data_IF_966532469783
#
_entry.id   IF_966532469783
#
_cell.length_a   1.000
_cell.length_b   1.000
_cell.length_c   1.000
_cell.angle_alpha   90.00
_cell.angle_beta   90.00
_cell.angle_gamma   90.00
#
_symmetry.space_group_name_H-M   'P 1'
#
loop_
_entity.id
_entity.type
_entity.pdbx_description
1 polymer ?
#
# COMPACT_ATOMS: atom_id res chain seq x y z
N UNK A 1 -2.91 -32.67 -51.51
CA UNK A 1 -2.48 -32.07 -50.07
C UNK A 1 -4.11 -32.07 -49.38
N UNK A 2 -4.12 -33.66 -49.09
CA UNK A 2 -4.21 -34.33 -47.46
C UNK A 2 -5.25 -33.79 -47.27
N UNK A 3 -6.94 -34.06 -47.14
CA UNK A 3 -6.98 -35.42 -46.68
C UNK A 3 -6.51 -35.75 -44.94
N UNK A 4 -7.67 -35.73 -43.98
CA UNK A 4 -7.38 -37.15 -43.01
C UNK A 4 -8.80 -36.31 -42.03
N UNK A 5 -10.14 -37.67 -41.57
CA UNK A 5 -11.47 -37.61 -40.76
C UNK A 5 -11.07 -37.75 -39.27
N UNK A 6 -11.92 -36.96 -38.84
CA UNK A 6 -11.63 -37.42 -37.04
C UNK A 6 -12.36 -38.52 -36.72
N UNK A 7 -12.07 -38.92 -35.70
CA UNK A 7 -12.11 -40.05 -34.64
C UNK A 7 -11.41 -41.38 -34.56
N UNK A 8 -11.47 -42.00 -33.79
CA UNK A 8 -12.09 -41.83 -31.94
C UNK A 8 -10.64 -42.17 -31.07
N UNK A 9 -10.44 -42.52 -29.83
CA UNK A 9 -10.90 -43.63 -29.46
C UNK A 9 -12.28 -44.67 -28.61
N UNK A 10 -12.65 -45.60 -28.73
CA UNK A 10 -13.62 -46.66 -27.77
C UNK A 10 -12.20 -47.74 -27.54
N UNK A 11 -12.81 -48.18 -26.55
CA UNK A 11 -11.87 -49.61 -25.44
C UNK A 11 -11.60 -49.01 -24.36
N UNK A 12 -12.31 -49.69 -23.18
CA UNK A 12 -13.35 -50.78 -22.73
C UNK A 12 -12.59 -52.12 -22.89
N UNK A 13 -11.60 -52.86 -21.86
CA UNK A 13 -12.67 -53.62 -20.81
C UNK A 13 -12.23 -54.45 -19.88
N UNK A 14 -12.35 -55.33 -18.89
CA UNK A 14 -11.63 -56.37 -17.95
C UNK A 14 -10.43 -56.20 -17.02
N UNK A 15 -10.73 -56.09 -15.86
CA UNK A 15 -11.17 -56.76 -14.59
C UNK A 15 -10.26 -58.04 -14.47
N UNK A 16 -9.20 -58.30 -13.15
CA UNK A 16 -9.30 -59.16 -12.49
C UNK A 16 -8.85 -59.41 -10.69
N UNK A 17 -9.27 -59.77 -9.72
CA UNK A 17 -8.76 -59.88 -8.68
C UNK A 17 -7.76 -60.36 -8.59
N UNK A 18 -6.96 -59.63 -6.82
CA UNK A 18 -6.11 -60.40 -5.99
C UNK A 18 -6.28 -59.62 -4.88
N UNK A 19 -7.19 -60.41 -3.90
CA UNK A 19 -7.22 -59.95 -2.36
C UNK A 19 -6.05 -60.40 -1.58
N UNK A 20 -5.53 -59.12 -1.20
CA UNK A 20 -4.34 -59.48 -0.20
C UNK A 20 -4.37 -58.44 1.47
N UNK A 21 -5.09 -59.59 2.21
CA UNK A 21 -5.36 -59.06 3.73
C UNK A 21 -4.09 -58.48 4.04
N UNK A 22 -3.38 -57.73 4.50
CA UNK A 22 -2.21 -57.78 5.29
C UNK A 22 -2.06 -56.06 6.26
N UNK A 23 -2.33 -56.67 7.32
CA UNK A 23 -2.00 -55.63 8.38
C UNK A 23 -2.15 -54.31 8.55
N UNK A 24 -3.03 -54.04 9.37
CA UNK A 24 -2.82 -52.31 9.87
C UNK A 24 -1.96 -52.69 10.79
N UNK A 25 -1.03 -51.84 10.29
CA UNK A 25 -0.21 -51.11 11.39
C UNK A 25 0.06 -49.78 10.99
N UNK A 26 -0.42 -49.07 12.28
CA UNK A 26 -1.15 -47.81 12.68
C UNK A 26 0.08 -47.57 12.48
N UNK A 27 1.44 -46.90 11.89
CA UNK A 27 2.27 -45.64 11.36
C UNK A 27 1.57 -44.61 11.95
N UNK A 28 1.52 -43.71 12.69
CA UNK A 28 1.28 -42.33 12.71
C UNK A 28 2.52 -41.61 11.97
N UNK A 29 2.51 -41.65 10.92
CA UNK A 29 3.16 -40.37 10.40
C UNK A 29 3.12 -39.50 10.75
N UNK A 30 4.50 -38.34 11.28
CA UNK A 30 4.09 -37.68 12.31
C UNK A 30 3.39 -36.31 11.30
N UNK A 31 2.69 -35.51 11.74
CA UNK A 31 1.56 -35.06 11.42
C UNK A 31 2.25 -33.94 10.34
N UNK A 32 1.57 -33.87 9.52
CA UNK A 32 1.78 -32.46 8.57
C UNK A 32 0.75 -31.37 9.29
N UNK A 33 1.52 -30.99 10.53
CA UNK A 33 0.49 -29.71 11.27
C UNK A 33 0.31 -28.79 9.66
N UNK A 34 -0.71 -28.69 9.90
CA UNK A 34 -1.24 -27.68 9.29
C UNK A 34 -0.33 -26.33 9.36
N UNK A 35 0.59 -25.93 8.71
CA UNK A 35 0.99 -24.63 8.55
C UNK A 35 0.02 -23.37 8.80
N UNK A 36 0.01 -23.04 10.05
CA UNK A 36 -1.03 -21.84 10.29
C UNK A 36 -1.27 -20.77 9.66
N UNK A 37 -2.30 -20.78 9.12
CA UNK A 37 -2.23 -19.84 7.59
C UNK A 37 -2.06 -18.71 7.93
N UNK A 38 -0.18 -18.34 7.60
CA UNK A 38 -0.12 -17.02 8.16
C UNK A 38 -0.73 -15.30 7.67
N UNK A 39 -1.48 -14.68 8.67
CA UNK A 39 -1.62 -13.32 8.09
C UNK A 39 -2.81 -12.86 9.39
N UNK A 40 -3.39 -11.96 9.26
CA UNK A 40 -4.61 -11.39 9.81
C UNK A 40 -5.87 -11.29 9.83
N UNK A 41 -7.12 -11.77 10.64
CA UNK A 41 -7.99 -12.19 10.03
C UNK A 41 -9.06 -10.93 9.53
N UNK A 42 -9.62 -10.89 8.62
CA UNK A 42 -10.14 -9.68 8.46
C UNK A 42 -11.94 -9.84 8.93
N UNK A 43 -12.34 -11.03 9.80
CA UNK A 43 -13.26 -10.79 10.74
C UNK A 43 -13.11 -9.57 11.68
N UNK A 44 -13.55 -8.12 11.67
CA UNK A 44 -13.64 -7.90 13.05
C UNK A 44 -14.90 -7.30 13.44
N UNK A 45 -15.66 -7.36 14.50
CA UNK A 45 -16.90 -6.52 15.11
C UNK A 45 -17.26 -5.35 14.54
N UNK A 46 -18.23 -5.05 13.57
CA UNK A 46 -18.61 -3.80 12.88
C UNK A 46 -20.12 -3.43 13.60
N UNK A 47 -20.15 -2.17 13.75
CA UNK A 47 -21.58 -1.50 13.76
C UNK A 47 -21.94 -0.48 12.80
N UNK A 48 -23.35 -1.02 12.17
CA UNK A 48 -23.39 -0.75 10.99
C UNK A 48 -25.01 0.66 11.70
N UNK A 49 -24.97 1.79 10.64
CA UNK A 49 -26.25 2.49 10.59
C UNK A 49 -26.61 2.93 9.01
N UNK A 50 -27.74 3.54 9.15
CA UNK A 50 -28.00 3.98 7.62
C UNK A 50 -27.02 5.07 7.02
N UNK A 51 -26.31 4.95 6.37
CA UNK A 51 -26.14 6.86 5.92
C UNK A 51 -26.68 7.28 4.48
N UNK A 52 -27.69 8.17 4.60
CA UNK A 52 -27.98 8.99 2.75
C UNK A 52 -26.77 8.90 1.81
N UNK A 53 -25.56 9.23 2.39
CA UNK A 53 -24.85 9.40 1.21
C UNK A 53 -25.11 10.48 -0.25
N UNK A 54 -23.90 10.12 -0.94
CA UNK A 54 -24.43 10.86 -2.53
C UNK A 54 -25.87 10.46 -3.26
N UNK A 55 -25.85 9.30 -3.10
CA UNK A 55 -27.05 8.57 -3.85
C UNK A 55 -28.35 8.36 -2.91
N UNK A 56 -28.45 8.89 -1.53
CA UNK A 56 -29.39 8.56 -0.67
C UNK A 56 -29.71 7.31 -0.26
N UNK A 57 -28.46 6.64 -0.51
CA UNK A 57 -28.40 4.73 -0.73
C UNK A 57 -26.82 4.73 0.14
N UNK A 58 -26.68 4.21 1.29
CA UNK A 58 -25.62 3.99 1.41
C UNK A 58 -25.40 3.17 2.99
N UNK A 59 -24.53 2.99 3.64
CA UNK A 59 -24.32 2.04 5.34
C UNK A 59 -22.67 3.21 5.71
N UNK A 60 -22.92 3.29 6.97
CA UNK A 60 -21.73 3.78 7.68
C UNK A 60 -21.50 2.22 8.39
N UNK A 61 -20.09 2.22 8.67
CA UNK A 61 -19.40 0.66 9.42
C UNK A 61 -18.47 1.51 10.46
N UNK A 62 -18.62 1.04 11.60
CA UNK A 62 -18.04 1.72 12.77
C UNK A 62 -17.25 0.43 13.17
N UNK A 63 -15.68 0.48 13.21
CA UNK A 63 -14.73 -0.32 13.88
C UNK A 63 -14.29 0.15 14.95
N UNK A 64 -12.89 -0.58 15.21
CA UNK A 64 -12.37 0.25 15.97
C UNK A 64 -11.59 1.57 16.08
N UNK A 65 -10.87 1.00 14.64
CA UNK A 65 -9.81 2.92 14.04
C UNK A 65 -10.73 3.55 13.81
N UNK A 66 -11.73 2.88 12.49
CA UNK A 66 -12.25 3.67 11.50
C UNK A 66 -13.71 3.81 11.54
N UNK A 67 -14.54 4.98 11.16
CA UNK A 67 -15.45 5.25 10.11
C UNK A 67 -15.93 5.10 9.10
N UNK A 68 -16.67 4.22 8.36
CA UNK A 68 -16.01 4.14 7.23
C UNK A 68 -17.78 4.10 6.17
N UNK A 69 -18.16 4.95 5.48
CA UNK A 69 -18.69 5.31 4.82
C UNK A 69 -18.48 4.94 3.44
N UNK A 70 -19.75 3.97 3.13
CA UNK A 70 -19.66 2.95 1.70
C UNK A 70 -21.37 3.55 1.00
N UNK A 71 -21.17 3.87 -0.07
CA UNK A 71 -22.53 3.38 -1.18
C UNK A 71 -22.27 2.45 -2.18
N UNK A 72 -21.49 1.41 -1.98
CA UNK A 72 -21.34 0.19 -2.52
C UNK A 72 -22.09 -0.81 -2.50
N UNK A 73 -22.54 -1.17 -3.51
CA UNK A 73 -23.13 -2.19 -3.62
C UNK A 73 -22.97 -4.08 -3.74
N UNK A 74 -21.53 -3.71 -3.35
CA UNK A 74 -20.39 -5.41 -3.29
C UNK A 74 -20.51 -6.02 -2.35
N UNK A 75 -21.08 -6.63 -2.14
CA UNK A 75 -21.42 -7.72 -1.12
C UNK A 75 -19.77 -8.27 -0.60
N UNK A 76 -19.11 -9.01 -1.19
CA UNK A 76 -17.47 -8.98 -0.93
C UNK A 76 -16.81 -7.50 -0.69
N UNK A 77 -16.69 -6.69 -1.06
CA UNK A 77 -16.34 -5.09 -0.24
C UNK A 77 -17.04 -4.81 0.33
N UNK A 78 -17.94 -5.08 1.08
CA UNK A 78 -18.86 -4.69 2.69
C UNK A 78 -18.23 -5.66 3.45
N UNK A 79 -18.52 -6.61 3.53
CA UNK A 79 -17.83 -8.13 4.11
C UNK A 79 -16.44 -7.38 4.56
N UNK A 80 -15.39 -7.40 3.63
CA UNK A 80 -13.73 -7.58 3.81
C UNK A 80 -13.54 -6.50 3.67
N UNK A 81 -13.68 -4.94 3.54
CA UNK A 81 -13.42 -4.18 3.98
C UNK A 81 -13.04 -3.52 5.02
N UNK A 82 -14.26 -3.42 6.27
CA UNK A 82 -13.47 -3.25 7.52
C UNK A 82 -12.95 -3.57 8.10
N UNK A 83 -12.55 -5.15 8.14
CA UNK A 83 -11.56 -6.16 9.05
C UNK A 83 -10.32 -6.11 8.05
N UNK A 84 -10.43 -5.56 6.49
CA UNK A 84 -9.15 -5.36 5.81
C UNK A 84 -8.47 -4.04 6.69
N UNK A 85 -9.36 -3.09 6.55
CA UNK A 85 -8.40 -1.48 7.18
C UNK A 85 -8.03 -1.45 8.22
N UNK A 86 -8.76 -2.50 9.33
CA UNK A 86 -8.52 -2.61 10.66
C UNK A 86 -6.55 -3.51 10.40
N UNK A 87 -6.64 -4.61 9.69
CA UNK A 87 -5.39 -4.97 9.64
C UNK A 87 -4.17 -4.28 8.78
N UNK A 88 -4.81 -3.45 7.94
CA UNK A 88 -4.04 -2.36 7.04
C UNK A 88 -3.62 -1.63 8.42
N UNK A 89 -4.35 -1.19 9.40
CA UNK A 89 -3.69 -0.56 10.59
C UNK A 89 -3.17 -0.90 11.71
N UNK A 90 -2.54 -2.07 11.72
CA UNK A 90 -1.80 -2.90 12.36
C UNK A 90 -0.24 -3.20 11.79
N UNK A 91 -0.86 -3.25 10.23
CA UNK A 91 0.49 -3.41 8.95
C UNK A 91 1.27 -1.66 9.00
N UNK A 92 0.68 -0.88 9.32
CA UNK A 92 0.93 0.61 9.49
C UNK A 92 1.57 0.75 10.41
N UNK A 93 1.21 0.32 11.52
CA UNK A 93 2.45 0.23 12.72
C UNK A 93 3.93 -0.36 12.66
N UNK A 94 3.34 -2.00 12.03
CA UNK A 94 4.54 -2.67 11.85
C UNK A 94 5.40 -2.19 11.02
N UNK A 95 4.86 -1.33 9.79
CA UNK A 95 5.72 -0.64 8.67
C UNK A 95 6.64 1.00 8.65
N UNK A 96 6.10 1.43 9.98
CA UNK A 96 6.36 2.77 10.57
C UNK A 96 7.49 2.28 12.11
N UNK A 97 7.25 1.55 12.75
CA UNK A 97 7.57 1.05 14.22
C UNK A 97 6.98 2.09 15.21
N UNK A 98 5.90 3.03 14.75
CA UNK A 98 5.58 3.87 15.49
C UNK A 98 4.88 3.39 16.83
N UNK A 99 4.70 4.19 17.56
CA UNK A 99 3.71 4.28 19.31
C UNK A 99 2.54 3.78 18.81
N UNK A 100 1.40 3.04 19.06
CA UNK A 100 0.22 2.71 19.18
C UNK A 100 -0.23 3.95 20.28
N UNK A 101 -1.59 5.00 19.78
CA UNK A 101 -1.99 5.85 20.55
C UNK A 101 -2.71 4.80 21.26
N UNK A 102 -3.95 5.64 22.68
CA UNK A 102 -5.09 5.04 23.34
C UNK A 102 -5.97 5.49 21.97
N UNK A 103 -6.87 4.44 21.82
CA UNK A 103 -7.66 3.96 20.87
C UNK A 103 -8.79 5.71 21.16
N UNK A 104 -8.30 6.39 20.47
CA UNK A 104 -9.19 7.66 20.42
C UNK A 104 -10.89 8.19 20.28
N UNK A 105 -11.77 8.76 20.78
CA UNK A 105 -13.04 8.61 20.59
C UNK A 105 -13.32 8.48 19.46
N UNK A 106 -12.37 9.38 18.35
CA UNK A 106 -12.77 9.74 17.25
C UNK A 106 -11.70 8.75 16.27
N UNK A 107 -12.93 8.16 15.89
CA UNK A 107 -13.17 7.30 14.28
C UNK A 107 -12.29 7.44 13.30
N UNK A 108 -11.16 7.45 12.43
CA UNK A 108 -10.66 8.10 11.15
C UNK A 108 -11.88 7.72 10.21
N UNK A 109 -12.17 8.93 9.44
CA UNK A 109 -13.30 9.13 8.58
C UNK A 109 -12.64 8.60 7.02
N UNK A 110 -13.39 7.46 6.37
CA UNK A 110 -13.22 6.91 5.12
C UNK A 110 -14.20 6.41 4.28
N UNK A 111 -14.34 7.08 3.33
CA UNK A 111 -15.22 7.17 2.14
C UNK A 111 -14.70 6.17 1.00
N UNK A 112 -15.46 5.15 0.87
CA UNK A 112 -15.80 3.88 -0.07
C UNK A 112 -17.16 4.22 -0.74
N UNK A 113 -16.59 4.86 -2.26
CA UNK A 113 -18.20 4.75 -2.89
C UNK A 113 -18.18 3.84 -4.43
N UNK A 114 -19.35 4.06 -4.51
CA UNK A 114 -19.89 2.72 -5.54
C UNK A 114 -18.94 2.92 -6.78
N UNK A 115 -19.04 4.48 -7.36
CA UNK A 115 -18.64 5.04 -8.70
C UNK A 115 -17.43 5.63 -8.51
N UNK A 116 -17.17 6.47 -9.17
CA UNK A 116 -15.95 7.18 -9.93
C UNK A 116 -17.29 8.85 -10.00
N UNK A 117 -18.22 8.61 -10.48
CA UNK A 117 -19.16 9.77 -10.73
C UNK A 117 -19.67 10.06 -8.78
N UNK A 118 -20.20 8.98 -8.14
CA UNK A 118 -19.98 9.60 -6.87
C UNK A 118 -19.08 10.01 -6.12
N UNK A 119 -17.73 9.58 -6.27
CA UNK A 119 -16.59 10.35 -5.75
C UNK A 119 -16.28 11.42 -6.16
N UNK A 120 -16.54 11.98 -7.22
CA UNK A 120 -16.10 13.26 -7.75
C UNK A 120 -17.65 14.04 -7.22
N UNK A 121 -18.88 13.66 -7.16
CA UNK A 121 -20.06 14.35 -6.53
C UNK A 121 -19.44 14.65 -5.15
N UNK A 122 -18.80 13.56 -4.08
CA UNK A 122 -18.77 13.78 -2.73
C UNK A 122 -17.24 14.90 -2.72
N UNK A 123 -16.55 14.61 -3.51
CA UNK A 123 -15.05 15.83 -3.53
C UNK A 123 -15.84 16.98 -4.16
N UNK A 124 -16.25 17.19 -5.68
CA UNK A 124 -16.70 18.96 -5.66
C UNK A 124 -17.90 19.12 -3.99
N UNK A 125 -18.45 19.04 -3.66
CA UNK A 125 -18.93 19.31 -2.65
C UNK A 125 -18.80 19.32 -1.44
N UNK A 126 -18.53 18.03 -1.37
CA UNK A 126 -17.34 18.37 0.60
C UNK A 126 -16.35 18.71 0.22
N UNK A 127 -15.31 19.07 -0.37
CA UNK A 127 -13.90 19.13 -0.19
C UNK A 127 -13.23 19.86 -1.24
N UNK A 128 -13.86 20.94 -1.97
CA UNK A 128 -13.41 21.87 -2.39
C UNK A 128 -12.42 21.59 -3.37
N UNK A 129 -11.83 20.65 -3.51
CA UNK A 129 -10.88 19.61 -4.16
C UNK A 129 -10.82 19.29 -6.05
N UNK A 130 -11.90 19.99 -6.21
CA UNK A 130 -12.11 19.50 -7.77
C UNK A 130 -11.40 19.99 -8.74
N UNK A 131 -10.57 20.74 -8.65
CA UNK A 131 -9.95 21.05 -9.77
C UNK A 131 -8.33 20.46 -9.58
N UNK A 132 -7.72 19.75 -8.70
CA UNK A 132 -6.89 18.35 -8.72
C UNK A 132 -7.67 17.05 -8.64
N UNK A 133 -8.55 16.69 -8.14
CA UNK A 133 -9.06 15.36 -8.08
C UNK A 133 -9.74 14.87 -9.49
N UNK A 134 -10.15 15.94 -10.80
CA UNK A 134 -10.71 15.67 -11.51
C UNK A 134 -9.90 14.84 -12.64
N UNK A 135 -8.52 15.36 -12.11
CA UNK A 135 -7.63 14.75 -13.28
C UNK A 135 -6.81 13.62 -12.51
N UNK A 136 -7.19 12.94 -11.34
CA UNK A 136 -6.96 11.85 -11.13
C UNK A 136 -7.70 10.70 -11.23
N UNK A 137 -6.41 9.99 -12.39
CA UNK A 137 -7.70 8.31 -12.74
C UNK A 137 -7.00 7.42 -11.67
N UNK A 138 -6.21 7.92 -11.08
CA UNK A 138 -5.92 6.85 -9.22
C UNK A 138 -7.19 7.03 -8.54
N UNK A 139 -7.82 5.78 -7.73
CA UNK A 139 -9.21 5.31 -7.24
C UNK A 139 -9.01 6.16 -6.13
N UNK A 140 -8.76 6.80 -5.75
CA UNK A 140 -8.53 7.55 -4.04
C UNK A 140 -7.65 8.63 -4.18
N UNK A 141 -7.71 9.28 -2.52
CA UNK A 141 -6.57 10.08 -2.25
C UNK A 141 -7.30 10.42 -1.11
N UNK A 142 -6.52 11.29 0.26
CA UNK A 142 -6.20 11.35 1.52
C UNK A 142 -6.03 13.07 1.79
N UNK A 143 -7.04 13.71 2.12
CA UNK A 143 -7.21 14.88 2.55
C UNK A 143 -7.45 15.21 3.87
N UNK A 144 -7.06 15.91 4.52
CA UNK A 144 -6.69 16.60 6.09
C UNK A 144 -7.38 14.82 7.06
N UNK A 145 -6.50 13.97 6.93
CA UNK A 145 -7.34 12.61 7.55
C UNK A 145 -8.20 12.37 7.45
N UNK A 146 -8.70 12.31 5.86
CA UNK A 146 -9.89 11.25 5.26
C UNK A 146 -9.25 11.03 4.14
N UNK A 147 -9.76 9.80 3.99
CA UNK A 147 -9.80 8.94 3.16
C UNK A 147 -10.82 9.11 2.13
N UNK A 148 -10.44 9.05 0.58
CA UNK A 148 -11.88 9.16 -0.46
C UNK A 148 -11.46 8.52 -1.66
N UNK A 149 -12.01 7.35 -1.39
CA UNK A 149 -11.83 6.14 -2.37
C UNK A 149 -13.14 6.03 -3.36
N UNK A 150 -13.02 5.32 -4.06
CA UNK A 150 -13.97 4.92 -5.19
C UNK A 150 -13.79 3.37 -5.52
N UNK A 151 -14.88 2.02 -5.62
CA UNK A 151 -14.45 0.97 -6.18
C UNK A 151 -14.15 1.13 -7.60
N UNK A 152 -13.38 0.38 -7.66
CA UNK A 152 -12.44 0.35 -9.37
C UNK A 152 -11.92 -0.93 -9.16
N UNK A 153 -12.56 -2.37 -9.05
CA UNK A 153 -12.66 -3.03 -9.34
C UNK A 153 -11.87 -4.03 -8.21
N UNK A 154 -11.58 -5.11 -8.34
CA UNK A 154 -10.95 -6.09 -6.80
C UNK A 154 -9.85 -5.81 -5.98
N UNK A 155 -8.86 -6.51 -6.51
CA UNK A 155 -7.57 -6.14 -5.54
C UNK A 155 -7.26 -4.55 -5.39
N UNK A 156 -7.29 -4.25 -6.70
CA UNK A 156 -6.88 -2.76 -7.16
C UNK A 156 -7.31 -1.26 -5.86
N UNK A 157 -8.71 -2.05 -5.72
CA UNK A 157 -9.41 -1.12 -4.87
C UNK A 157 -9.28 -1.41 -3.39
N UNK A 158 -8.51 -2.79 -2.84
CA UNK A 158 -8.25 -2.60 -1.57
C UNK A 158 -6.29 -2.09 -1.71
N UNK A 159 -5.70 -2.76 -2.84
CA UNK A 159 -4.48 -1.75 -3.07
C UNK A 159 -4.54 0.17 -2.51
N UNK A 160 -5.52 0.27 -3.32
CA UNK A 160 -5.52 1.92 -3.47
C UNK A 160 -6.14 2.36 -1.69
N UNK A 161 -7.20 1.19 -1.08
CA UNK A 161 -7.60 2.02 0.59
C UNK A 161 -6.34 1.71 1.38
N UNK A 162 -5.45 0.72 1.33
CA UNK A 162 -4.18 0.49 1.76
C UNK A 162 -3.39 1.87 2.29
N UNK A 163 -2.91 2.13 0.33
CA UNK A 163 -2.12 3.06 0.17
C UNK A 163 -2.59 4.49 0.61
N UNK A 164 -3.38 4.91 0.84
CA UNK A 164 -4.75 6.25 1.32
C UNK A 164 -4.91 6.11 2.72
N UNK A 165 -5.11 4.65 3.26
CA UNK A 165 -5.27 4.35 4.52
C UNK A 165 -3.93 5.17 5.38
N UNK A 166 -2.62 4.57 4.44
CA UNK A 166 -1.48 4.74 5.28
C UNK A 166 -1.32 6.47 5.28
N UNK A 167 -1.56 7.54 4.34
CA UNK A 167 -1.33 8.97 4.49
C UNK A 167 -2.58 9.17 5.80
N UNK A 168 -3.49 8.52 5.73
CA UNK A 168 -4.80 9.21 6.87
C UNK A 168 -3.86 8.45 8.19
N UNK A 169 -3.33 7.28 8.56
CA UNK A 169 -2.69 6.95 9.50
C UNK A 169 -1.87 8.11 9.89
N UNK A 170 -1.03 8.65 9.28
CA UNK A 170 0.61 9.63 9.18
C UNK A 170 0.12 10.68 9.88
N UNK A 171 -1.56 11.21 9.21
CA UNK A 171 -1.71 12.19 9.41
C UNK A 171 -2.39 12.57 11.11
N UNK A 172 -2.99 11.36 11.67
CA UNK A 172 -3.31 11.31 12.82
C UNK A 172 -2.20 11.23 13.68
N UNK A 173 -1.01 10.46 12.94
CA UNK A 173 -0.09 10.11 14.04
C UNK A 173 1.34 10.60 14.56
N UNK A 174 1.78 11.87 13.32
CA UNK A 174 2.37 12.48 12.81
C UNK A 174 2.32 14.11 13.56
N UNK A 175 3.35 14.23 14.29
CA UNK A 175 3.38 16.19 14.55
C UNK A 175 4.14 16.55 13.85
N UNK A 176 4.85 16.48 13.18
CA UNK A 176 5.72 17.03 12.21
C UNK A 176 5.43 15.99 10.68
N UNK A 177 5.00 16.69 9.26
CA UNK A 177 4.95 16.51 8.35
C UNK A 177 6.33 15.45 7.87
N UNK A 178 6.03 14.28 7.23
CA UNK A 178 7.08 13.61 6.46
C UNK A 178 7.41 14.38 4.99
N UNK A 179 8.90 14.15 4.45
CA UNK A 179 9.21 14.40 3.30
C UNK A 179 8.11 13.39 2.16
N UNK A 180 7.92 14.15 1.18
CA UNK A 180 6.84 13.18 0.49
C UNK A 180 7.29 12.14 -0.19
N UNK A 181 8.51 11.87 -0.97
CA UNK A 181 9.48 10.52 -0.99
C UNK A 181 9.11 9.25 0.50
N UNK A 182 9.06 9.77 1.36
CA UNK A 182 9.20 8.87 2.80
C UNK A 182 7.45 8.74 2.83
N UNK A 183 6.65 9.40 2.71
CA UNK A 183 5.23 9.41 2.55
C UNK A 183 4.92 7.97 1.60
N UNK A 184 5.21 8.72 0.36
CA UNK A 184 4.81 7.71 -0.77
C UNK A 184 5.46 6.64 -0.68
N UNK A 185 6.67 6.72 -0.49
CA UNK A 185 7.46 4.89 -0.52
C UNK A 185 7.01 4.46 1.13
N UNK A 186 5.88 4.77 1.82
CA UNK A 186 5.79 4.15 2.91
C UNK A 186 4.19 3.58 1.90
N UNK A 187 3.69 4.56 1.62
CA UNK A 187 2.08 4.45 1.26
C UNK A 187 2.48 2.92 0.36
N UNK A 188 3.08 2.82 -0.94
CA UNK A 188 3.41 2.02 -1.42
C UNK A 188 3.99 0.81 -0.69
N UNK A 189 4.66 0.69 -0.09
CA UNK A 189 4.95 -0.84 0.82
C UNK A 189 3.60 -1.03 1.51
N UNK A 190 3.34 -0.19 1.64
CA UNK A 190 1.39 -0.57 2.13
C UNK A 190 0.60 -1.93 1.37
N UNK A 191 0.68 -1.05 -0.23
CA UNK A 191 -0.19 -1.91 -1.43
C UNK A 191 0.19 -3.52 -1.07
N UNK A 192 1.40 -4.26 -0.19
CA UNK A 192 1.31 -5.24 -0.86
C UNK A 192 0.82 -6.16 0.07
N UNK A 193 0.01 -6.75 -0.40
CA UNK A 193 -0.39 -8.22 0.26
C UNK A 193 -1.50 -8.98 -0.34
N UNK A 194 -1.80 -10.38 0.28
CA UNK A 194 -2.20 -11.61 -0.37
C UNK A 194 -3.64 -12.08 0.60
N UNK A 195 -4.71 -12.53 0.20
CA UNK A 195 -5.79 -13.04 0.81
C UNK A 195 -5.65 -14.37 0.75
N UNK A 196 -5.99 -14.83 1.71
CA UNK A 196 -6.05 -16.44 2.02
C UNK A 196 -7.02 -16.57 3.19
N UNK A 197 -8.02 -17.58 2.39
CA UNK A 197 -9.11 -17.85 3.37
C UNK A 197 -9.93 -17.05 4.63
N UNK A 198 -10.17 -16.07 4.21
CA UNK A 198 -10.74 -15.10 5.29
C UNK A 198 -9.06 -14.33 5.98
N UNK A 199 -8.33 -14.23 5.37
CA UNK A 199 -6.97 -13.70 6.73
C UNK A 199 -6.61 -12.69 5.04
N UNK A 200 -5.96 -11.74 5.73
CA UNK A 200 -4.82 -11.18 4.96
C UNK A 200 -3.55 -11.02 5.11
N UNK A 201 -2.14 -11.40 4.21
CA UNK A 201 -1.21 -11.30 4.77
C UNK A 201 -0.31 -9.89 3.81
N UNK A 202 0.29 -9.16 5.01
CA UNK A 202 1.06 -8.11 3.96
C UNK A 202 2.23 -8.45 3.83
N UNK A 203 2.82 -8.14 3.01
CA UNK A 203 4.38 -8.37 1.72
C UNK A 203 4.79 -6.94 1.35
N UNK A 204 5.36 -6.00 1.88
CA UNK A 204 5.91 -4.90 1.76
C UNK A 204 6.85 -5.05 0.76
N UNK A 205 7.54 -6.01 0.73
CA UNK A 205 8.52 -6.83 -0.02
C UNK A 205 8.14 -7.41 -1.50
N UNK A 206 6.90 -7.89 -1.71
CA UNK A 206 6.39 -8.61 -2.39
C UNK A 206 5.09 -7.81 -3.30
N UNK A 207 5.73 -6.66 -3.61
CA UNK A 207 4.66 -5.52 -3.77
C UNK A 207 4.71 -5.45 -5.90
N UNK A 208 4.25 -6.81 -6.53
CA UNK A 208 4.27 -7.01 -7.89
C UNK A 208 3.77 -5.86 -9.14
N UNK A 209 2.98 -4.70 -8.65
CA UNK A 209 3.96 -3.47 -9.95
C UNK A 209 4.59 -2.78 -9.36
N UNK A 210 4.82 -2.19 -8.45
CA UNK A 210 6.48 -1.83 -7.49
C UNK A 210 7.13 -2.25 -8.13
N UNK A 211 7.30 -3.78 -8.42
CA UNK A 211 8.52 -4.48 -8.72
C UNK A 211 8.64 -4.36 -10.23
N UNK A 212 7.15 -4.57 -10.73
CA UNK A 212 7.54 -4.34 -12.35
C UNK A 212 8.09 -2.69 -12.70
N UNK A 213 7.12 -1.51 -12.08
CA UNK A 213 7.24 0.28 -11.93
C UNK A 213 9.04 0.50 -11.52
N UNK A 214 9.96 -0.25 -10.82
CA UNK A 214 11.11 -0.58 -10.68
C UNK A 214 12.11 -1.00 -11.59
N UNK A 215 11.87 -2.29 -12.17
CA UNK A 215 11.74 -3.22 -13.42
C UNK A 215 12.34 -1.90 -14.63
N UNK A 216 10.94 -1.23 -14.77
CA UNK A 216 10.92 -0.74 -16.69
C UNK A 216 11.77 1.14 -15.71
N UNK A 217 11.98 1.52 -14.82
CA UNK A 217 12.37 2.24 -14.77
C UNK A 217 13.98 1.64 -14.73
N UNK A 218 14.61 1.04 -14.59
CA UNK A 218 15.76 0.47 -14.66
C UNK A 218 16.19 0.10 -15.99
N UNK A 219 15.06 -0.35 -16.52
CA UNK A 219 15.37 -0.85 -18.04
C UNK A 219 14.90 0.51 -19.56
N UNK A 220 13.77 0.91 -19.10
CA UNK A 220 13.72 2.16 -20.26
C UNK A 220 14.57 3.33 -19.63
N UNK A 221 15.83 3.06 -19.17
CA UNK A 221 16.34 4.63 -19.33
C UNK A 221 15.79 5.86 -18.79
N UNK A 222 14.45 5.72 -17.68
CA UNK A 222 13.95 6.89 -16.87
C UNK A 222 14.17 7.11 -15.58
N UNK A 223 15.09 6.16 -14.96
CA UNK A 223 15.29 6.51 -13.84
C UNK A 223 15.81 7.73 -12.96
N UNK A 224 15.50 8.35 -12.10
CA UNK A 224 15.38 9.40 -11.48
C UNK A 224 16.52 9.84 -10.13
N UNK A 225 17.31 10.52 -10.73
CA UNK A 225 18.10 10.75 -9.98
C UNK A 225 18.47 11.32 -8.46
N UNK A 226 18.92 10.58 -7.27
CA UNK A 226 18.20 10.54 -6.48
C UNK A 226 18.07 12.00 -5.50
N UNK A 227 18.90 12.65 -5.78
CA UNK A 227 18.67 14.04 -5.32
C UNK A 227 17.09 14.76 -6.16
N UNK A 228 16.97 14.38 -7.47
CA UNK A 228 15.74 14.49 -7.72
C UNK A 228 14.68 13.99 -7.27
N UNK A 229 14.36 12.95 -7.41
CA UNK A 229 13.43 11.90 -6.48
C UNK A 229 13.44 12.57 -5.15
N UNK A 230 14.45 13.04 -4.14
CA UNK A 230 13.97 13.65 -3.28
C UNK A 230 13.21 14.64 -2.68
N UNK A 231 13.12 15.76 -4.02
CA UNK A 231 12.93 16.76 -3.85
C UNK A 231 11.68 16.88 -4.92
N UNK A 232 11.00 15.66 -5.65
CA UNK A 232 10.22 15.94 -6.80
C UNK A 232 9.16 15.27 -6.07
N UNK A 233 7.34 16.53 -6.66
CA UNK A 233 6.49 15.48 -6.11
C UNK A 233 5.91 14.92 -7.04
N UNK A 234 4.31 13.21 -6.97
CA UNK A 234 4.15 13.00 -7.67
C UNK A 234 3.16 13.51 -8.74
N UNK A 235 2.49 14.93 -8.26
CA UNK A 235 1.97 15.50 -9.33
C UNK A 235 2.83 15.94 -10.17
N UNK A 236 3.72 16.67 -9.90
CA UNK A 236 4.88 17.19 -10.99
C UNK A 236 5.38 16.20 -11.58
N UNK A 237 5.30 14.96 -11.74
CA UNK A 237 5.80 13.68 -12.67
C UNK A 237 4.83 13.68 -13.60
N UNK A 238 3.74 13.03 -13.00
CA UNK A 238 2.13 12.34 -13.42
C UNK A 238 1.80 13.56 -15.12
N UNK A 239 2.30 14.93 -14.69
CA UNK A 239 1.92 16.37 -15.49
C UNK A 239 2.72 16.33 -16.79
N UNK A 240 4.03 15.54 -16.35
CA UNK A 240 5.34 15.58 -17.48
C UNK A 240 5.35 14.70 -18.49
N UNK A 241 5.24 13.00 -17.83
CA UNK A 241 5.53 12.14 -18.19
C UNK A 241 4.70 10.82 -17.41
N UNK A 242 4.12 9.85 -18.05
CA UNK A 242 3.58 9.05 -17.20
C UNK A 242 4.22 7.97 -17.19
N UNK A 243 5.66 7.77 -18.17
CA UNK A 243 6.37 6.58 -17.45
C UNK A 243 7.27 7.04 -16.20
N UNK A 244 7.59 8.42 -16.08
CA UNK A 244 8.40 8.37 -15.40
C UNK A 244 7.33 8.71 -13.99
N UNK A 245 6.28 9.15 -14.18
CA UNK A 245 5.36 8.67 -12.91
C UNK A 245 5.31 7.51 -12.23
N UNK A 246 5.37 6.23 -13.08
CA UNK A 246 5.61 4.87 -12.93
C UNK A 246 6.73 4.45 -12.11
N UNK A 247 8.01 5.38 -12.59
CA UNK A 247 9.59 5.31 -12.86
C UNK A 247 9.85 5.75 -10.70
N UNK A 248 9.00 6.78 -10.88
CA UNK A 248 8.97 7.37 -9.17
C UNK A 248 8.28 6.73 -8.17
N UNK A 249 6.85 6.32 -8.34
CA UNK A 249 6.40 4.94 -7.66
C UNK A 249 7.06 3.77 -7.12
N UNK A 250 8.21 3.06 -8.09
CA UNK A 250 8.72 1.97 -7.94
C UNK A 250 10.19 2.14 -7.72
N UNK A 251 10.47 3.74 -7.56
CA UNK A 251 12.03 4.06 -6.89
C UNK A 251 11.89 4.29 -5.19
N UNK A 252 10.44 5.25 -4.80
CA UNK A 252 10.00 5.54 -3.70
C UNK A 252 9.96 4.37 -2.87
N UNK A 253 9.11 3.02 -3.93
CA UNK A 253 8.50 1.71 -2.75
C UNK A 253 10.18 1.09 -2.28
N UNK A 254 10.91 1.23 -3.15
CA UNK A 254 12.21 0.34 -3.42
C UNK A 254 13.11 1.36 -1.79
N UNK A 255 13.36 2.84 -2.19
CA UNK A 255 14.24 3.22 -1.17
C UNK A 255 13.61 3.01 0.43
N UNK A 256 12.34 2.91 0.34
CA UNK A 256 11.77 2.47 1.85
C UNK A 256 12.13 0.71 2.46
N UNK A 257 12.10 0.41 1.25
CA UNK A 257 12.34 -1.24 1.38
C UNK A 257 13.85 -1.12 1.83
N UNK A 258 14.65 -0.30 1.23
CA UNK A 258 16.30 -0.76 1.53
C UNK A 258 16.28 0.08 3.16
N UNK A 259 15.89 1.02 3.47
CA UNK A 259 15.91 2.23 4.89
C UNK A 259 15.64 0.95 5.76
N UNK A 260 14.42 0.31 5.41
CA UNK A 260 14.15 -0.56 6.45
C UNK A 260 14.60 -2.07 6.66
N UNK A 261 15.91 -2.29 6.26
CA UNK A 261 15.59 -3.60 5.81
C UNK A 261 17.06 -3.69 5.95
N UNK A 262 18.17 -2.68 5.28
CA UNK A 262 19.31 -2.48 5.54
C UNK A 262 20.01 -2.06 7.51
N UNK A 263 20.67 -3.18 7.64
CA UNK A 263 21.23 -2.97 9.14
C UNK A 263 22.06 -1.50 9.62
N UNK A 264 22.36 -0.35 8.60
CA UNK A 264 23.21 1.14 9.11
C UNK A 264 21.65 1.48 8.60
N UNK A 265 20.79 1.46 7.86
CA UNK A 265 19.63 2.69 8.04
C UNK A 265 19.08 2.44 8.23
N UNK A 266 18.18 0.98 8.96
CA UNK A 266 17.07 0.76 9.66
C UNK A 266 17.34 1.54 10.68
N UNK A 267 18.06 1.65 12.00
CA UNK A 267 17.77 2.68 12.99
C UNK A 267 17.39 3.84 12.77
N UNK A 268 18.32 4.45 11.81
CA UNK A 268 18.06 5.95 11.22
C UNK A 268 16.80 6.24 11.02
N UNK A 269 15.91 5.66 10.07
CA UNK A 269 14.85 5.13 9.46
C UNK A 269 13.65 5.13 10.78
N UNK A 270 14.45 4.66 11.58
CA UNK A 270 13.26 4.37 12.71
C UNK A 270 13.25 5.54 13.44
N UNK A 271 14.47 6.46 13.82
CA UNK A 271 14.57 7.95 14.71
C UNK A 271 13.51 8.91 13.64
N UNK A 272 13.91 8.76 12.32
CA UNK A 272 13.13 10.36 11.80
C UNK A 272 11.51 9.90 11.80
N UNK A 273 10.76 8.71 11.69
CA UNK A 273 9.53 8.77 11.87
C UNK A 273 9.35 8.52 13.46
N UNK A 274 10.11 8.28 14.49
CA UNK A 274 10.21 8.81 15.79
C UNK A 274 10.07 10.44 15.92
N UNK A 275 11.10 11.09 15.33
CA UNK A 275 11.45 12.24 15.76
C UNK A 275 9.95 13.23 15.02
N UNK A 276 9.77 12.46 13.99
CA UNK A 276 8.36 12.96 13.00
C UNK A 276 7.25 12.59 14.24
N UNK A 277 6.54 11.86 14.90
CA UNK A 277 5.95 11.72 15.65
C UNK A 277 5.75 12.07 16.72
N UNK A 278 7.32 12.71 17.15
CA UNK A 278 7.73 13.76 18.66
C UNK A 278 7.20 15.01 17.79
N UNK A 279 7.54 15.44 16.97
CA UNK A 279 7.36 17.11 16.50
C UNK A 279 8.77 17.89 16.34
N UNK A 280 9.60 16.96 16.05
CA UNK A 280 10.96 17.16 16.11
C UNK A 280 11.97 17.82 14.80
N UNK A 281 10.97 18.08 13.83
CA UNK A 281 11.48 18.39 12.67
C UNK A 281 11.50 19.88 12.93
N UNK A 282 11.18 20.16 13.24
CA UNK A 282 11.42 21.94 13.90
C UNK A 282 12.32 22.35 14.40
N UNK A 283 13.19 21.53 15.04
CA UNK A 283 14.82 21.70 15.47
C UNK A 283 15.71 21.87 14.27
N UNK A 284 15.54 20.68 13.01
CA UNK A 284 16.31 20.47 11.83
C UNK A 284 15.94 21.59 10.61
N UNK A 285 14.64 22.22 10.75
CA UNK A 285 14.39 22.84 9.06
C UNK A 285 14.65 24.27 9.73
N UNK A 286 14.79 25.08 8.66
CA UNK A 286 14.98 26.29 8.56
C UNK A 286 13.58 26.87 8.89
N UNK A 287 13.66 28.25 9.74
CA UNK A 287 11.88 28.65 9.70
C UNK A 287 11.35 28.84 8.30
N UNK A 288 12.18 29.41 7.10
CA UNK A 288 11.17 29.39 5.82
C UNK A 288 10.79 27.91 5.50
N UNK A 289 11.63 26.64 5.45
CA UNK A 289 11.41 25.21 5.08
C UNK A 289 9.93 24.87 5.61
N UNK A 290 9.78 25.34 7.48
CA UNK A 290 8.83 24.96 8.23
C UNK A 290 7.47 25.97 7.63
N UNK A 291 7.61 27.06 6.92
CA UNK A 291 6.46 27.77 6.61
C UNK A 291 5.53 26.56 5.13
N UNK A 292 7.07 26.42 4.42
CA UNK A 292 6.60 25.65 3.08
C UNK A 292 5.69 24.95 3.08
N UNK A 293 4.68 25.20 1.86
CA UNK A 293 3.99 24.20 2.10
C UNK A 293 3.39 23.71 0.55
N UNK A 294 2.80 22.52 -0.12
CA UNK A 294 2.84 21.87 -1.05
C UNK A 294 3.93 21.60 -1.54
N UNK A 295 3.98 22.11 -3.13
CA UNK A 295 4.96 21.71 -3.78
C UNK A 295 6.61 22.35 -3.19
N UNK A 296 6.49 23.40 -2.96
CA UNK A 296 7.79 24.18 -1.80
C UNK A 296 8.27 23.56 -0.89
N UNK A 297 7.21 22.64 0.07
CA UNK A 297 7.74 22.17 1.29
C UNK A 297 8.60 21.01 0.58
N UNK A 298 7.94 19.71 -0.18
CA UNK A 298 8.51 18.92 -1.07
C UNK A 298 9.89 19.23 -1.32
N UNK A 299 10.25 20.57 -1.77
CA UNK A 299 11.32 20.97 -2.40
C UNK A 299 11.98 21.06 -1.57
N UNK A 300 12.04 22.01 -0.78
CA UNK A 300 12.70 22.29 0.50
C UNK A 300 13.43 21.47 1.50
N UNK A 301 12.29 20.45 2.06
CA UNK A 301 12.74 19.39 3.00
C UNK A 301 13.25 18.06 2.54
N UNK A 302 12.84 17.66 1.18
CA UNK A 302 13.23 16.48 0.81
C UNK A 302 14.83 15.52 0.96
N UNK A 303 15.84 16.56 0.45
CA UNK A 303 17.49 16.37 0.50
C UNK A 303 17.49 16.76 2.41
N UNK A 304 17.14 18.03 2.99
CA UNK A 304 17.60 18.21 3.94
C UNK A 304 17.63 17.19 5.50
N UNK A 305 16.26 17.00 5.06
CA UNK A 305 15.54 15.50 6.19
C UNK A 305 16.44 14.39 5.71
N UNK A 306 17.10 14.16 4.30
CA UNK A 306 17.37 12.93 4.01
C UNK A 306 18.97 12.96 4.37
N UNK A 307 19.48 14.48 4.26
CA UNK A 307 20.88 14.28 4.88
C UNK A 307 21.09 14.21 6.22
N UNK A 308 19.93 14.78 7.34
CA UNK A 308 20.08 14.73 8.54
C UNK A 308 20.25 13.67 9.15
N UNK A 309 18.74 12.35 8.49
CA UNK A 309 18.47 10.99 9.32
C UNK A 309 19.46 10.14 8.71
N UNK A 310 19.44 10.11 7.11
CA UNK A 310 19.94 8.91 6.41
C UNK A 310 21.68 8.60 5.94
N UNK A 311 21.79 10.08 4.74
CA UNK A 311 22.82 9.98 4.95
C UNK A 311 23.30 11.71 4.32
N UNK A 312 24.36 12.02 4.97
CA UNK A 312 24.59 13.10 4.41
C UNK A 312 25.39 12.85 2.66
N UNK A 313 26.09 12.10 2.43
CA UNK A 313 26.46 11.67 0.91
C UNK A 313 25.25 11.14 0.33
N UNK A 314 24.37 12.07 -0.71
CA UNK A 314 23.40 11.59 -1.38
C UNK A 314 23.86 10.81 -2.76
N UNK A 315 24.98 11.13 -2.82
CA UNK A 315 25.69 9.98 -4.73
C UNK A 315 26.28 9.03 -3.93
N UNK A 316 26.58 8.52 -2.82
CA UNK A 316 27.58 7.61 -2.32
C UNK A 316 26.11 6.76 -1.92
N UNK A 317 25.13 7.41 -1.07
CA UNK A 317 24.00 6.70 -0.98
C UNK A 317 23.40 5.85 -2.51
N UNK A 318 23.26 7.07 -3.15
CA UNK A 318 22.64 6.40 -4.74
C UNK A 318 23.42 5.37 -5.23
N UNK A 319 24.81 4.88 -5.21
CA UNK A 319 25.16 3.91 -5.77
C UNK A 319 24.73 2.55 -4.66
N UNK A 320 24.90 2.28 -3.07
CA UNK A 320 24.44 1.52 -3.21
C UNK A 320 22.93 1.05 -3.23
N UNK A 321 22.31 2.20 -3.16
CA UNK A 321 20.77 2.06 -3.58
C UNK A 321 20.88 1.09 -4.69
N UNK A 322 21.10 1.71 -5.72
CA UNK A 322 21.05 1.46 -7.19
C UNK A 322 21.27 -0.43 -6.97
N UNK A 323 22.27 -0.35 -6.51
CA UNK A 323 22.76 -2.27 -6.14
C UNK A 323 21.72 -3.04 -5.50
N UNK A 324 21.42 -2.26 -4.64
CA UNK A 324 20.11 -2.87 -3.65
C UNK A 324 18.74 -3.00 -5.03
N UNK A 325 18.40 -2.43 -5.60
CA UNK A 325 17.34 -2.33 -6.49
C UNK A 325 17.50 -3.54 -7.51
N UNK A 326 18.90 -3.33 -8.37
CA UNK A 326 19.05 -4.05 -9.02
C UNK A 326 19.24 -6.05 -8.69
N UNK A 327 19.42 -6.12 -7.53
CA UNK A 327 19.30 -7.55 -6.59
C UNK A 327 17.42 -7.71 -6.72
N UNK A 328 16.53 -6.71 -5.99
CA UNK A 328 15.67 -6.66 -5.98
C UNK A 328 14.92 -7.25 -6.87
N UNK A 329 14.94 -6.28 -7.96
CA UNK A 329 14.79 -6.79 -9.24
C UNK A 329 14.63 -8.06 -10.17
N UNK A 330 15.98 -8.86 -9.50
CA UNK A 330 16.87 -10.15 -10.44
C UNK A 330 17.20 -9.91 -11.40
N UNK A 331 18.31 -7.93 -11.25
CA UNK A 331 19.10 -7.81 -12.77
C UNK A 331 20.35 -7.99 -12.16
N UNK A 332 20.55 -8.73 -11.47
CA UNK A 332 21.85 -9.08 -11.00
C UNK A 332 21.86 -10.69 -10.08
N UNK A 333 22.88 -11.29 -10.53
CA UNK A 333 23.16 -12.73 -9.64
C UNK A 333 22.80 -12.10 -7.97
#
# INVERSE_FOLDING_TARGET
>A
MTNIKPNPPRFTFFTLFMVILTLVSTATLPGCQPVEPGGVSLSTPIRQKPWPGVAQRGTVFFTTHYRIYTSTGDRKLRIVLPGFMEACYGNYLDLTGLADLPASTEKMPMYMLASRAEWLSLTRGKFGQAKTAEKLQAGGYTYKGTTVCWNIGPMVTYSVASHEGLHQFLYYRLKSRLPLWAEEGLATNAEGFVFDRGRVRFLPKNNVLRLVDLRQAILGDYWIPLKKLLTTSPAAVIHANEDQAVGYYGQVWAIVNFLRTDETYAPRWKKMLADAQAGLFDKILSPQQRRARGPRYTAATGQAIFKHYIDPDIEQFEKRYKTFCRKLVKLQP
#
